data_IF_111307207741
#
_entry.id   IF_111307207741
#
_cell.length_a   1.000
_cell.length_b   1.000
_cell.length_c   1.000
_cell.angle_alpha   90.00
_cell.angle_beta   90.00
_cell.angle_gamma   90.00
#
_symmetry.space_group_name_H-M   'P 1'
#
loop_
_entity.id
_entity.type
_entity.pdbx_description
1 polymer ?
#
# COMPACT_ATOMS: atom_id res chain seq x y z
N UNK A 1 72.94 23.46 -4.05
CA UNK A 1 71.33 23.18 -3.86
C UNK A 1 70.25 24.37 -4.28
N UNK A 2 69.54 24.09 -5.29
CA UNK A 2 68.69 24.86 -5.54
C UNK A 2 67.18 23.85 -6.50
N UNK A 3 66.17 24.01 -5.30
CA UNK A 3 64.94 23.40 -5.60
C UNK A 3 64.22 24.12 -6.24
N UNK A 4 64.05 23.58 -7.11
CA UNK A 4 62.94 24.25 -8.37
C UNK A 4 61.84 24.60 -7.95
N UNK A 5 61.20 25.88 -8.11
CA UNK A 5 59.98 26.03 -7.71
C UNK A 5 58.62 25.15 -8.53
N UNK A 6 57.79 24.48 -7.68
CA UNK A 6 56.83 23.75 -8.05
C UNK A 6 55.68 24.12 -8.78
N UNK A 7 55.58 24.16 -9.79
CA UNK A 7 54.48 25.08 -11.09
C UNK A 7 53.40 24.56 -10.47
N UNK A 8 52.50 25.72 -9.56
CA UNK A 8 51.35 26.16 -9.45
C UNK A 8 50.27 25.25 -10.68
N UNK A 9 49.74 24.33 -10.04
CA UNK A 9 48.49 23.82 -10.97
C UNK A 9 47.23 25.09 -11.14
N UNK A 10 46.91 25.27 -12.74
CA UNK A 10 46.07 26.61 -12.97
C UNK A 10 44.58 25.84 -12.28
N UNK A 11 44.04 26.78 -11.33
CA UNK A 11 42.77 26.66 -10.93
C UNK A 11 41.72 27.32 -11.94
N UNK A 12 41.33 26.29 -13.00
CA UNK A 12 40.55 26.56 -14.27
C UNK A 12 39.29 27.13 -13.59
N UNK A 13 38.84 28.45 -13.73
CA UNK A 13 37.91 29.42 -12.93
C UNK A 13 36.34 28.82 -13.50
N UNK A 14 35.50 28.00 -12.41
CA UNK A 14 34.16 27.87 -12.55
C UNK A 14 33.58 27.81 -11.42
N UNK A 15 32.53 29.03 -10.91
CA UNK A 15 32.02 29.12 -10.55
C UNK A 15 31.67 28.71 -8.69
N UNK A 16 32.97 28.48 -8.36
CA UNK A 16 33.25 28.70 -6.81
C UNK A 16 33.52 27.56 -5.98
N UNK A 17 33.31 25.97 -7.12
CA UNK A 17 33.31 24.73 -6.78
C UNK A 17 34.24 23.94 -6.96
N UNK A 18 34.65 23.07 -6.55
CA UNK A 18 35.50 22.09 -6.74
C UNK A 18 34.92 20.90 -8.01
N UNK A 19 34.79 21.00 -8.90
CA UNK A 19 34.59 19.96 -9.91
C UNK A 19 34.71 18.41 -9.49
N UNK A 20 36.03 17.84 -8.88
CA UNK A 20 35.95 16.93 -8.57
C UNK A 20 34.96 16.39 -7.43
N UNK A 21 35.00 17.06 -6.35
CA UNK A 21 33.66 16.75 -5.09
C UNK A 21 32.65 16.76 -5.91
N UNK A 22 32.00 17.54 -6.81
CA UNK A 22 31.26 18.11 -7.20
C UNK A 22 30.87 16.56 -7.81
N UNK A 23 31.35 15.87 -8.83
CA UNK A 23 31.38 14.85 -9.30
C UNK A 23 31.26 13.71 -9.08
N UNK A 24 31.90 13.56 -7.62
CA UNK A 24 32.05 12.48 -6.49
C UNK A 24 30.20 12.48 -5.69
N UNK A 25 29.97 13.53 -5.99
CA UNK A 25 28.70 13.84 -5.00
C UNK A 25 27.73 12.84 -5.92
N UNK A 26 27.54 13.85 -7.59
CA UNK A 26 26.45 13.04 -8.18
C UNK A 26 26.25 11.81 -8.36
N UNK A 27 27.96 11.18 -8.27
CA UNK A 27 27.87 9.44 -8.63
C UNK A 27 27.21 8.79 -7.55
N UNK A 28 27.64 9.34 -6.65
CA UNK A 28 26.65 8.93 -5.30
C UNK A 28 25.73 8.65 -4.67
N UNK A 29 25.26 9.99 -5.46
CA UNK A 29 23.80 10.11 -5.65
C UNK A 29 23.19 9.14 -6.53
N UNK A 30 23.54 8.94 -7.91
CA UNK A 30 23.24 8.28 -8.78
C UNK A 30 23.19 6.71 -8.07
N UNK A 31 24.16 6.43 -7.84
CA UNK A 31 24.01 5.02 -6.90
C UNK A 31 23.10 4.36 -5.85
N UNK A 32 23.40 5.81 -4.77
CA UNK A 32 22.02 5.71 -4.40
C UNK A 32 20.51 5.55 -5.17
N UNK A 33 20.18 6.26 -6.22
CA UNK A 33 18.58 6.23 -6.57
C UNK A 33 18.92 4.75 -7.45
N UNK A 34 20.08 4.09 -8.23
CA UNK A 34 20.10 2.67 -8.34
C UNK A 34 19.72 1.59 -7.26
N UNK A 35 20.18 1.94 -6.45
CA UNK A 35 20.05 0.77 -5.05
C UNK A 35 18.10 0.86 -4.55
N UNK A 36 18.28 2.24 -4.37
CA UNK A 36 16.79 2.61 -4.19
C UNK A 36 15.46 2.12 -5.42
N UNK A 37 15.80 2.40 -6.77
CA UNK A 37 15.47 1.35 -7.37
C UNK A 37 14.98 0.13 -7.56
N UNK A 38 16.50 -0.83 -7.05
CA UNK A 38 16.54 -1.76 -6.82
C UNK A 38 15.23 -2.27 -5.65
N UNK A 39 15.62 -1.78 -4.73
CA UNK A 39 15.05 -1.98 -3.24
C UNK A 39 13.45 -2.22 -4.22
N UNK A 40 12.82 -1.09 -4.58
CA UNK A 40 11.46 -1.04 -5.06
C UNK A 40 11.11 -1.92 -5.74
N UNK A 41 12.47 -2.89 -6.70
CA UNK A 41 12.27 -3.54 -7.84
C UNK A 41 11.35 -5.10 -6.67
N UNK A 42 12.52 -5.14 -5.81
CA UNK A 42 12.18 -6.25 -5.23
C UNK A 42 10.87 -6.42 -4.26
N UNK A 43 10.86 -5.18 -3.83
CA UNK A 43 9.54 -5.63 -2.77
C UNK A 43 8.21 -5.26 -4.11
N UNK A 44 7.95 -4.76 -4.97
CA UNK A 44 6.97 -5.13 -5.77
C UNK A 44 6.94 -6.26 -6.19
N UNK A 45 8.05 -6.95 -6.88
CA UNK A 45 8.01 -8.73 -6.96
C UNK A 45 7.46 -9.21 -6.28
N UNK A 46 8.06 -8.87 -4.72
CA UNK A 46 7.43 -9.57 -3.49
C UNK A 46 5.92 -9.55 -3.43
N UNK A 47 5.71 -8.46 -3.05
CA UNK A 47 3.94 -7.76 -3.15
C UNK A 47 3.19 -9.10 -4.03
N UNK A 48 3.80 -8.93 -5.63
CA UNK A 48 3.15 -9.46 -6.21
C UNK A 48 3.19 -10.96 -6.35
N UNK A 49 4.05 -11.16 -5.79
CA UNK A 49 4.24 -13.18 -5.08
C UNK A 49 3.02 -13.23 -4.27
N UNK A 50 2.94 -12.57 -3.27
CA UNK A 50 2.10 -12.79 -1.93
C UNK A 50 0.78 -12.20 -2.71
N UNK A 51 0.66 -11.48 -3.71
CA UNK A 51 -0.74 -11.31 -4.25
C UNK A 51 -1.29 -12.75 -5.04
N UNK A 52 -0.70 -13.35 -6.00
CA UNK A 52 -0.71 -14.21 -6.74
C UNK A 52 -1.13 -15.42 -6.16
N UNK A 53 -0.36 -15.73 -4.83
CA UNK A 53 -0.35 -17.02 -3.48
C UNK A 53 -1.87 -16.95 -3.28
N UNK A 54 -2.09 -15.65 -2.96
CA UNK A 54 -3.65 -15.29 -2.12
C UNK A 54 -4.68 -15.54 -3.23
N UNK A 55 -4.54 -15.09 -4.60
CA UNK A 55 -5.34 -15.25 -5.31
C UNK A 55 -5.61 -17.05 -5.88
N UNK A 56 -4.36 -17.91 -5.90
CA UNK A 56 -3.96 -18.91 -5.25
C UNK A 56 -4.81 -20.14 -4.69
N UNK A 57 -5.24 -19.64 -3.20
CA UNK A 57 -5.96 -19.89 -2.44
C UNK A 57 -7.45 -19.81 -2.81
N UNK A 58 -7.97 -18.64 -3.05
CA UNK A 58 -9.34 -18.82 -3.65
C UNK A 58 -9.81 -19.49 -4.70
N UNK A 59 -8.62 -19.37 -6.07
CA UNK A 59 -9.12 -20.97 -6.89
C UNK A 59 -9.12 -22.23 -6.21
N UNK A 60 -7.98 -22.74 -5.12
CA UNK A 60 -8.38 -23.66 -4.64
C UNK A 60 -9.45 -24.11 -3.70
N UNK A 61 -10.14 -23.22 -2.87
CA UNK A 61 -11.26 -22.66 -2.37
C UNK A 61 -12.41 -23.19 -3.38
N UNK A 62 -12.39 -22.25 -4.22
CA UNK A 62 -13.13 -22.47 -5.86
C UNK A 62 -13.09 -23.92 -6.26
N UNK A 63 -12.25 -24.91 -6.82
CA UNK A 63 -12.26 -26.20 -6.71
C UNK A 63 -12.53 -27.20 -6.00
N UNK A 64 -12.99 -26.76 -4.25
CA UNK A 64 -13.33 -27.47 -2.88
C UNK A 64 -14.63 -27.31 -3.38
N UNK A 65 -15.17 -26.55 -4.21
CA UNK A 65 -16.72 -26.33 -3.78
C UNK A 65 -17.00 -25.01 -3.27
N UNK A 66 -16.16 -24.24 -2.65
CA UNK A 66 -16.39 -23.18 -1.92
C UNK A 66 -16.61 -22.06 -2.32
N UNK A 67 -17.98 -21.58 -2.37
CA UNK A 67 -18.20 -20.08 -3.20
C UNK A 67 -17.34 -18.88 -2.84
N UNK A 68 -16.91 -18.05 -3.65
CA UNK A 68 -15.77 -17.28 -3.53
C UNK A 68 -15.81 -15.97 -2.90
N UNK A 69 -17.55 -15.14 -3.38
CA UNK A 69 -17.55 -14.29 -3.57
C UNK A 69 -17.74 -14.26 -1.86
N UNK A 70 -18.84 -15.34 -0.59
CA UNK A 70 -19.18 -14.82 0.92
C UNK A 70 -17.50 -15.59 1.19
N UNK A 71 -16.63 -16.41 0.88
CA UNK A 71 -15.31 -16.84 1.28
C UNK A 71 -14.29 -14.95 1.57
N UNK A 72 -15.09 -14.52 0.28
CA UNK A 72 -13.36 -13.15 0.16
C UNK A 72 -14.59 -12.36 1.27
N UNK A 73 -15.75 -12.43 1.48
CA UNK A 73 -16.61 -11.28 2.31
C UNK A 73 -15.60 -11.58 4.05
N UNK A 74 -16.02 -12.82 4.10
CA UNK A 74 -15.58 -13.66 5.52
C UNK A 74 -13.87 -13.22 5.72
N UNK A 75 -12.82 -13.24 4.43
CA UNK A 75 -11.95 -13.32 4.65
C UNK A 75 -11.30 -11.24 4.70
N UNK A 76 -12.11 -10.90 4.76
CA UNK A 76 -11.70 -9.42 4.46
C UNK A 76 -12.73 -8.53 5.89
N UNK A 77 -13.73 -9.24 6.87
CA UNK A 77 -13.89 -9.27 7.95
C UNK A 77 -13.08 -9.42 8.84
N UNK A 78 -12.62 -10.38 9.08
CA UNK A 78 -11.39 -10.90 9.68
C UNK A 78 -10.13 -10.02 8.89
N UNK A 79 -9.94 -9.37 8.00
CA UNK A 79 -8.62 -8.51 7.92
C UNK A 79 -8.93 -6.96 8.73
N UNK A 80 -10.37 -6.94 8.59
CA UNK A 80 -10.70 -5.71 9.31
C UNK A 80 -10.47 -5.56 10.46
N UNK A 81 -11.25 -6.53 11.29
CA UNK A 81 -11.41 -6.79 12.85
C UNK A 81 -9.87 -6.81 13.28
N UNK A 82 -8.70 -7.61 12.48
CA UNK A 82 -7.58 -7.37 13.44
C UNK A 82 -7.26 -5.88 13.07
N UNK A 83 -7.21 -4.88 11.89
CA UNK A 83 -6.92 -3.75 11.91
C UNK A 83 -7.53 -3.30 12.99
N UNK A 84 -8.60 -3.07 13.30
CA UNK A 84 -10.00 -2.08 14.13
C UNK A 84 -8.67 -2.80 15.51
N UNK A 85 -8.86 -3.86 15.80
CA UNK A 85 -8.01 -4.22 17.51
C UNK A 85 -6.83 -3.79 17.23
N UNK A 86 -5.98 -3.63 16.17
CA UNK A 86 -4.69 -3.23 16.19
C UNK A 86 -4.77 -1.71 16.35
N UNK A 87 -5.29 -0.70 16.05
CA UNK A 87 -5.58 0.47 16.25
C UNK A 87 -6.03 0.79 17.49
N UNK A 88 -7.00 -0.29 17.64
CA UNK A 88 -7.13 -0.28 19.45
C UNK A 88 -6.23 -0.35 20.16
N UNK A 89 -5.49 -1.15 20.00
CA UNK A 89 -4.37 -1.86 21.07
C UNK A 89 -3.56 -0.31 21.05
N UNK A 90 -3.50 0.45 20.14
CA UNK A 90 -2.18 1.46 20.40
C UNK A 90 -3.07 3.24 20.93
N UNK A 91 -4.17 3.21 21.09
CA UNK A 91 -4.58 3.47 22.34
C UNK A 91 -4.16 3.90 23.24
N UNK A 92 -3.77 4.82 23.96
CA UNK A 92 -3.44 4.78 25.87
C UNK A 92 -4.52 4.29 26.70
N UNK A 93 -4.74 4.31 27.90
CA UNK A 93 -5.69 4.06 28.59
C UNK A 93 -7.24 5.35 28.67
N UNK A 94 -6.28 5.95 28.41
CA UNK A 94 -7.53 7.65 28.40
C UNK A 94 -8.40 7.46 27.20
N UNK A 95 -7.35 7.02 26.14
CA UNK A 95 -8.02 7.38 24.93
C UNK A 95 -8.83 5.90 24.25
N UNK A 96 -8.70 5.05 25.28
CA UNK A 96 -9.17 4.06 25.00
C UNK A 96 -11.02 4.01 25.84
N UNK A 97 -10.97 4.49 26.69
CA UNK A 97 -11.89 5.12 27.45
C UNK A 97 -12.88 5.79 26.40
N UNK A 98 -12.42 6.56 26.05
CA UNK A 98 -13.30 7.99 25.31
C UNK A 98 -13.61 7.29 24.10
N UNK A 99 -12.79 6.54 23.64
CA UNK A 99 -13.02 5.58 21.98
C UNK A 99 -14.23 4.62 22.49
N UNK A 100 -14.63 4.04 23.63
CA UNK A 100 -15.63 3.40 23.76
C UNK A 100 -16.86 4.50 24.65
N UNK A 101 -16.68 5.26 25.13
CA UNK A 101 -18.06 6.73 25.65
C UNK A 101 -18.51 6.76 23.52
N UNK A 102 -17.17 7.04 22.65
CA UNK A 102 -18.18 7.90 21.63
C UNK A 102 -18.34 6.32 20.85
N UNK A 103 -18.23 5.53 20.87
CA UNK A 103 -18.61 4.08 19.95
C UNK A 103 -20.00 4.01 20.47
N UNK A 104 -20.50 4.00 22.16
CA UNK A 104 -22.10 4.07 22.74
C UNK A 104 -22.49 5.10 22.33
N UNK A 105 -22.11 6.39 22.30
CA UNK A 105 -22.64 7.38 21.50
C UNK A 105 -23.38 7.39 20.23
N UNK A 106 -22.27 7.03 19.44
CA UNK A 106 -22.87 6.70 17.76
C UNK A 106 -23.39 5.43 17.43
N UNK A 107 -23.99 4.36 18.65
CA UNK A 107 -24.44 3.61 18.09
C UNK A 107 -24.20 2.48 17.46
N UNK A 108 -24.83 1.55 16.68
CA UNK A 108 -24.29 0.81 15.94
C UNK A 108 -23.95 1.57 14.23
N UNK A 109 -22.95 1.31 14.31
CA UNK A 109 -22.15 2.49 12.94
C UNK A 109 -23.01 2.20 11.72
N UNK A 110 -24.16 0.94 11.63
CA UNK A 110 -25.26 1.17 10.67
C UNK A 110 -25.79 2.56 10.39
N UNK A 111 -26.03 3.01 11.31
CA UNK A 111 -26.80 4.30 11.53
C UNK A 111 -25.94 6.14 11.54
N UNK A 112 -24.97 5.66 10.88
CA UNK A 112 -24.39 6.48 10.66
C UNK A 112 -24.20 7.26 9.24
N UNK A 113 -23.74 8.00 8.55
CA UNK A 113 -23.83 8.59 6.96
C UNK A 113 -23.00 8.12 6.18
N UNK A 114 -21.73 7.81 6.87
CA UNK A 114 -20.96 6.70 6.21
C UNK A 114 -21.22 5.55 6.16
N UNK A 115 -22.53 4.49 7.30
CA UNK A 115 -22.34 3.61 7.28
C UNK A 115 -23.55 3.43 6.53
N UNK A 116 -24.77 4.22 5.80
CA UNK A 116 -26.08 4.33 5.34
C UNK A 116 -25.18 4.51 4.02
N UNK A 117 -24.42 5.58 3.91
CA UNK A 117 -23.31 5.29 2.21
C UNK A 117 -22.97 4.16 1.92
N UNK A 118 -22.30 3.16 3.03
CA UNK A 118 -21.84 1.96 2.28
C UNK A 118 -22.76 0.88 2.18
N UNK A 119 -23.94 0.75 2.63
CA UNK A 119 -24.94 0.04 2.85
C UNK A 119 -25.70 0.13 1.53
N UNK A 120 -25.85 1.21 0.87
CA UNK A 120 -26.44 1.77 -0.27
C UNK A 120 -25.63 1.40 -1.32
N UNK A 121 -24.38 2.03 -1.58
CA UNK A 121 -23.43 1.52 -2.62
C UNK A 121 -22.37 -0.06 -2.72
N UNK A 122 -23.29 -0.93 -1.30
CA UNK A 122 -23.33 -2.12 -1.14
C UNK A 122 -24.41 -3.15 -2.16
N UNK A 123 -25.41 -2.61 -2.09
CA UNK A 123 -27.03 -2.63 -2.71
C UNK A 123 -26.78 -2.57 -4.06
N UNK A 124 -26.60 -1.30 -4.34
CA UNK A 124 -26.68 -0.80 -5.58
C UNK A 124 -25.40 -1.88 -6.51
N UNK A 125 -24.04 -2.41 -6.12
CA UNK A 125 -23.40 -2.97 -6.71
C UNK A 125 -24.18 -4.53 -6.49
N UNK A 126 -24.64 -5.36 -6.23
CA UNK A 126 -25.61 -6.35 -6.17
C UNK A 126 -26.95 -6.62 -7.35
N UNK A 127 -27.36 -4.98 -7.56
CA UNK A 127 -28.20 -4.57 -8.61
C UNK A 127 -27.39 -4.53 -9.57
N UNK A 128 -26.13 -4.20 -9.67
CA UNK A 128 -25.57 -3.92 -11.00
C UNK A 128 -24.96 -5.54 -11.60
N UNK A 129 -24.50 -6.21 -10.82
CA UNK A 129 -24.12 -7.78 -10.85
C UNK A 129 -25.26 -8.74 -11.41
N UNK A 130 -26.75 -8.37 -10.55
CA UNK A 130 -27.64 -9.45 -11.16
C UNK A 130 -27.90 -8.78 -12.61
N UNK A 131 -27.85 -7.69 -13.07
CA UNK A 131 -28.19 -6.99 -14.09
C UNK A 131 -27.20 -7.31 -15.55
N UNK A 132 -25.89 -7.76 -15.32
CA UNK A 132 -25.09 -8.74 -16.26
C UNK A 132 -25.15 -10.03 -16.53
N UNK A 133 -25.95 -10.73 -15.35
CA UNK A 133 -25.75 -12.48 -15.42
C UNK A 133 -27.24 -12.63 -15.93
N UNK A 134 -27.64 -11.36 -16.09
CA UNK A 134 -29.37 -11.73 -16.60
C UNK A 134 -29.33 -11.53 -18.39
N UNK A 135 -28.20 -10.44 -18.77
CA UNK A 135 -27.75 -10.74 -20.70
C UNK A 135 -26.94 -11.59 -20.71
N UNK A 136 -26.30 -12.47 -19.73
CA UNK A 136 -25.55 -13.69 -20.40
C UNK A 136 -26.30 -14.77 -20.94
N UNK A 137 -27.75 -14.66 -20.72
CA UNK A 137 -28.76 -16.35 -21.07
C UNK A 137 -29.20 -16.03 -22.05
N UNK A 138 -29.37 -14.99 -22.82
CA UNK A 138 -30.43 -15.43 -24.66
C UNK A 138 -29.07 -15.41 -25.53
N UNK A 139 -28.37 -16.06 -25.61
CA UNK A 139 -26.95 -16.57 -26.79
C UNK A 139 -27.21 -18.13 -26.67
N UNK A 140 -27.74 -18.86 -27.52
CA UNK A 140 -27.53 -20.21 -28.26
C UNK A 140 -27.86 -21.16 -27.60
#
# INVERSE_FOLDING_TARGET
>A
MARKPRAAKKQASTNGFDATVLNDIVHRFDELNDELASAKGVYMKRARDIADSKRGLIEEAKSRGIATKPLKAVLKEIDLSRKIAATRSELEADDADQAELMRSALGDFADLPLGAAAVTAADKRKEDENAFDSMGKDEG
#
